data_IF_989942274871
#
_entry.id   IF_989942274871
#
_cell.length_a   1.000
_cell.length_b   1.000
_cell.length_c   1.000
_cell.angle_alpha   90.00
_cell.angle_beta   90.00
_cell.angle_gamma   90.00
#
_symmetry.space_group_name_H-M   'P 1'
#
loop_
_entity.id
_entity.type
_entity.pdbx_description
1 polymer ?
#
# COMPACT_ATOMS: atom_id res chain seq x y z
N UNK A 1 13.25 -24.54 -17.00
CA UNK A 1 14.13 -23.78 -16.29
C UNK A 1 13.36 -23.40 -15.10
N UNK A 2 13.14 -23.97 -14.07
CA UNK A 2 12.03 -23.26 -12.79
C UNK A 2 12.95 -22.19 -12.15
N UNK A 3 12.96 -21.14 -12.35
CA UNK A 3 13.35 -20.00 -11.28
C UNK A 3 13.21 -20.12 -9.81
N UNK A 4 14.11 -20.45 -9.16
CA UNK A 4 13.74 -20.87 -7.78
C UNK A 4 13.12 -19.42 -6.89
N UNK A 5 13.28 -17.98 -7.18
CA UNK A 5 12.56 -17.29 -6.54
C UNK A 5 11.70 -15.97 -7.53
N UNK A 6 10.06 -16.74 -7.29
CA UNK A 6 9.21 -15.85 -7.82
C UNK A 6 8.51 -15.57 -6.84
N UNK A 7 9.08 -14.90 -5.84
CA UNK A 7 8.49 -14.61 -4.06
C UNK A 7 7.51 -13.28 -4.36
N UNK A 8 6.50 -13.19 -5.02
CA UNK A 8 5.59 -11.88 -4.86
C UNK A 8 5.30 -11.33 -3.19
N UNK A 9 6.25 -10.39 -3.33
CA UNK A 9 6.00 -9.73 -1.70
C UNK A 9 4.82 -9.24 -1.60
N UNK A 10 3.76 -9.27 -0.46
CA UNK A 10 2.62 -8.80 -0.13
C UNK A 10 2.78 -7.18 0.18
N UNK A 11 2.85 -6.27 0.00
CA UNK A 11 2.63 -4.63 0.52
C UNK A 11 1.67 -4.37 1.16
N UNK A 12 1.45 -3.91 2.18
CA UNK A 12 0.60 -3.23 2.76
C UNK A 12 0.89 -1.80 3.39
N UNK A 13 0.03 -0.76 3.15
CA UNK A 13 0.21 0.59 3.48
C UNK A 13 -0.91 1.32 4.10
N UNK A 14 -0.44 1.13 5.53
CA UNK A 14 -1.53 1.66 6.52
C UNK A 14 -1.38 3.04 6.91
N UNK A 15 -2.75 3.91 6.89
CA UNK A 15 -2.37 5.12 7.27
C UNK A 15 -3.26 5.43 8.30
N UNK A 16 -2.79 6.12 9.41
CA UNK A 16 -3.36 6.13 10.81
C UNK A 16 -3.54 7.83 10.95
N UNK A 17 -5.12 7.89 11.36
CA UNK A 17 -5.60 9.56 11.97
C UNK A 17 -5.37 10.37 10.17
N UNK A 18 -5.91 11.64 10.80
CA UNK A 18 -6.35 12.35 9.32
C UNK A 18 -5.29 12.77 8.59
N UNK A 19 -3.66 12.69 9.35
CA UNK A 19 -2.86 13.14 8.27
C UNK A 19 -2.21 11.76 7.29
N UNK A 20 -2.49 11.23 8.45
CA UNK A 20 -2.29 9.25 7.58
C UNK A 20 -2.97 8.80 6.16
N UNK A 21 -4.20 9.42 6.18
CA UNK A 21 -5.42 9.00 5.68
C UNK A 21 -5.00 9.58 4.23
N UNK A 22 -4.85 11.12 4.67
CA UNK A 22 -4.52 11.95 3.57
C UNK A 22 -3.45 11.38 2.59
N UNK A 23 -2.00 11.15 3.33
CA UNK A 23 -1.41 10.74 2.77
C UNK A 23 -1.56 9.35 1.98
N UNK A 24 -1.94 8.09 2.51
CA UNK A 24 -3.20 7.24 1.22
C UNK A 24 -3.61 8.06 0.18
N UNK A 25 -4.38 8.58 0.69
CA UNK A 25 -5.35 8.90 -0.13
C UNK A 25 -4.38 10.06 -1.83
N UNK A 26 -3.63 10.72 -1.38
CA UNK A 26 -2.63 11.23 -2.64
C UNK A 26 -1.72 9.71 -3.23
N UNK A 27 -1.37 9.10 -2.62
CA UNK A 27 -0.54 7.49 -3.03
C UNK A 27 -1.72 7.19 -3.88
N UNK A 28 -2.88 7.07 -3.70
CA UNK A 28 -3.75 6.18 -4.46
C UNK A 28 -4.15 7.12 -5.94
N UNK A 29 -4.44 8.89 -5.74
CA UNK A 29 -4.12 10.06 -6.85
C UNK A 29 -2.96 9.58 -7.80
N UNK A 30 -1.99 9.50 -6.88
CA UNK A 30 -0.67 9.63 -7.60
C UNK A 30 -0.18 7.73 -8.41
N UNK A 31 -1.49 6.70 -8.17
CA UNK A 31 -1.92 5.90 -8.60
C UNK A 31 -0.43 4.74 -8.85
N UNK A 32 -0.20 4.60 -7.00
CA UNK A 32 0.65 4.01 -6.25
C UNK A 32 0.08 2.57 -6.42
N UNK A 33 0.89 1.34 -7.05
CA UNK A 33 0.73 0.08 -7.39
C UNK A 33 1.20 -0.82 -6.93
N UNK A 34 0.97 -1.96 -6.95
CA UNK A 34 1.27 -3.31 -5.79
C UNK A 34 1.14 -2.89 -4.96
N UNK A 35 0.33 -2.57 -3.92
CA UNK A 35 0.40 -2.29 -2.75
C UNK A 35 -1.22 -2.38 -2.56
N UNK A 36 -1.41 -2.88 -1.35
CA UNK A 36 -3.33 -2.51 -0.51
C UNK A 36 -3.19 -2.30 0.60
N UNK A 37 -3.51 -1.16 0.37
CA UNK A 37 -4.37 0.20 0.88
C UNK A 37 -4.98 -0.09 2.07
N UNK A 38 -5.12 0.83 3.34
CA UNK A 38 -5.83 0.75 4.89
C UNK A 38 -5.55 1.83 5.08
N UNK A 39 -6.76 2.62 5.71
CA UNK A 39 -7.21 3.70 6.46
C UNK A 39 -7.69 3.56 7.92
N UNK A 40 -7.33 4.10 8.43
CA UNK A 40 -7.56 3.90 10.06
C UNK A 40 -7.82 5.01 10.74
N UNK A 41 -8.96 5.84 11.20
CA UNK A 41 -9.47 6.34 12.23
C UNK A 41 -10.37 6.48 13.32
N UNK A 42 -10.47 7.21 13.96
CA UNK A 42 -11.21 7.02 15.65
C UNK A 42 -12.79 7.19 14.88
#
# INVERSE_FOLDING_TARGET
MTSPNNYLAVIKVVGVGGGGVNAVNRMIEEGLKGVEFVAINT
#
